data_IF_122433979525
#
_entry.id   IF_122433979525
#
_cell.length_a   1.000
_cell.length_b   1.000
_cell.length_c   1.000
_cell.angle_alpha   90.00
_cell.angle_beta   90.00
_cell.angle_gamma   90.00
#
_symmetry.space_group_name_H-M   'P 1'
#
loop_
_entity.id
_entity.type
_entity.pdbx_description
1 polymer ?
#
# COMPACT_ATOMS: atom_id res chain seq x y z
N UNK A 1 -6.20 -9.80 -7.17
CA UNK A 1 -6.20 -8.70 -6.33
C UNK A 1 -7.82 -8.51 -6.22
N UNK A 2 -8.65 -8.55 -7.01
CA UNK A 2 -10.24 -7.91 -6.95
C UNK A 2 -11.51 -8.84 -6.48
N UNK A 3 -10.59 -10.51 -6.62
CA UNK A 3 -11.19 -11.87 -6.27
C UNK A 3 -10.56 -12.02 -4.90
N UNK A 4 -10.37 -11.36 -4.30
CA UNK A 4 -9.57 -11.39 -2.62
C UNK A 4 -10.52 -11.81 -1.65
N UNK A 5 -10.35 -12.91 -0.60
CA UNK A 5 -11.48 -14.03 -0.38
C UNK A 5 -11.17 -13.14 1.51
N UNK A 6 -10.18 -13.23 1.94
CA UNK A 6 -9.20 -12.73 3.00
C UNK A 6 -9.23 -10.61 3.34
N UNK A 7 -8.01 -10.29 3.29
CA UNK A 7 -7.41 -9.26 2.96
C UNK A 7 -6.41 -8.75 1.75
N UNK A 8 -6.48 -7.62 1.37
CA UNK A 8 -5.41 -7.16 0.66
C UNK A 8 -4.50 -5.90 1.09
N UNK A 9 -3.17 -5.60 1.89
CA UNK A 9 -2.76 -5.49 1.72
C UNK A 9 -1.39 -4.77 0.79
N UNK A 10 -1.26 -3.07 1.01
CA UNK A 10 -1.11 -2.33 -0.25
C UNK A 10 0.11 -1.65 0.81
N UNK A 11 1.17 -1.39 -0.24
CA UNK A 11 2.21 -0.35 0.07
C UNK A 11 2.31 -0.08 -1.31
N UNK A 12 2.95 1.64 -1.09
CA UNK A 12 3.15 2.75 -1.66
C UNK A 12 3.24 3.76 -1.82
N UNK A 13 3.59 4.81 -2.68
CA UNK A 13 3.78 5.58 -2.41
C UNK A 13 3.01 6.82 -2.68
N UNK A 14 2.76 8.17 -2.50
CA UNK A 14 1.49 8.93 -3.23
C UNK A 14 1.27 8.81 -4.74
N UNK A 15 2.69 8.77 -5.41
CA UNK A 15 2.40 8.73 -6.81
C UNK A 15 1.79 7.35 -7.36
N UNK A 16 1.99 6.28 -6.49
CA UNK A 16 1.30 4.96 -7.03
C UNK A 16 -0.14 5.05 -6.11
N UNK A 17 -0.75 5.32 -5.39
CA UNK A 17 -1.71 6.34 -4.36
C UNK A 17 -2.78 7.16 -5.79
N UNK A 18 -2.12 8.33 -6.13
CA UNK A 18 -2.66 8.58 -7.62
C UNK A 18 -2.96 7.96 -8.82
N UNK A 19 -2.37 7.03 -9.07
CA UNK A 19 -2.88 5.83 -10.24
C UNK A 19 -4.02 4.98 -10.03
N UNK A 20 -3.49 4.73 -8.42
CA UNK A 20 -4.61 3.71 -8.16
C UNK A 20 -6.41 4.19 -8.07
N UNK A 21 -5.86 5.82 -7.55
CA UNK A 21 -7.37 6.58 -7.62
C UNK A 21 -7.93 6.30 -9.37
N UNK A 22 -7.13 7.25 -10.38
CA UNK A 22 -7.14 7.46 -11.41
C UNK A 22 -8.01 6.02 -11.98
N UNK A 23 -7.66 5.41 -12.05
CA UNK A 23 -7.91 3.63 -12.04
C UNK A 23 -9.09 3.24 -11.70
N UNK A 24 -9.49 3.75 -10.61
CA UNK A 24 -10.65 3.70 -9.72
C UNK A 24 -10.50 2.42 -9.16
N UNK A 25 -9.07 2.09 -8.79
CA UNK A 25 -8.60 0.71 -7.67
C UNK A 25 -9.43 0.40 -6.30
N UNK A 26 -9.37 1.43 -5.67
CA UNK A 26 -10.11 1.56 -4.42
C UNK A 26 -11.15 1.84 -4.41
N UNK A 27 -11.93 2.14 -5.09
CA UNK A 27 -13.24 2.39 -5.57
C UNK A 27 -13.76 0.87 -5.95
N UNK A 28 -13.30 0.40 -6.23
CA UNK A 28 -13.31 -1.51 -6.58
C UNK A 28 -12.99 -2.37 -5.68
N UNK A 29 -11.75 -1.78 -5.26
CA UNK A 29 -12.10 -3.08 -3.56
C UNK A 29 -12.98 -2.85 -2.65
N UNK A 30 -13.47 -1.61 -2.53
CA UNK A 30 -14.88 -1.28 -1.66
C UNK A 30 -16.38 -2.07 -2.42
N UNK A 31 -15.98 -2.34 -3.43
CA UNK A 31 -17.28 -2.28 -4.28
C UNK A 31 -17.93 -3.69 -4.39
N UNK A 32 -16.50 -4.16 -3.80
CA UNK A 32 -16.42 -5.57 -4.06
C UNK A 32 -16.19 -6.23 -2.83
N UNK A 33 -16.23 -5.59 -1.77
CA UNK A 33 -16.69 -5.71 -0.25
C UNK A 33 -15.13 -6.44 0.18
N UNK A 34 -13.83 -5.69 0.07
CA UNK A 34 -12.82 -6.67 0.13
C UNK A 34 -12.29 -5.67 1.50
N UNK A 35 -11.92 -6.37 2.11
CA UNK A 35 -11.20 -6.11 3.29
C UNK A 35 -9.42 -5.54 3.13
N UNK A 36 -8.89 -4.29 3.42
CA UNK A 36 -7.47 -3.85 2.98
C UNK A 36 -6.83 -2.84 4.01
N UNK A 37 -6.05 -2.72 3.89
CA UNK A 37 -5.10 -1.97 4.34
C UNK A 37 -3.69 -1.33 3.64
N UNK A 38 -4.22 0.30 3.70
CA UNK A 38 -2.59 1.32 3.03
C UNK A 38 -1.97 1.43 3.86
N UNK A 39 -0.63 1.78 3.30
CA UNK A 39 0.37 2.13 3.94
C UNK A 39 0.87 3.14 2.71
N UNK A 40 0.85 4.46 2.87
CA UNK A 40 1.21 5.58 1.77
C UNK A 40 1.85 6.72 2.46
N UNK A 41 2.64 7.37 2.36
CA UNK A 41 2.60 9.08 2.98
C UNK A 41 1.09 9.87 2.54
N UNK A 42 0.68 10.69 3.02
CA UNK A 42 -0.30 11.39 3.20
C UNK A 42 0.15 12.86 2.69
N UNK A 43 0.33 13.56 2.11
CA UNK A 43 0.61 14.97 2.10
C UNK A 43 -0.76 15.68 2.22
N UNK A 44 -0.68 17.13 2.30
CA UNK A 44 -2.13 18.00 1.70
C UNK A 44 -2.60 17.50 0.67
N UNK A 45 -1.75 17.27 -0.46
CA UNK A 45 -2.29 17.43 -1.89
C UNK A 45 -2.59 16.19 -2.21
N UNK A 46 -2.29 14.55 -1.12
CA UNK A 46 -2.89 13.64 -1.82
C UNK A 46 -3.50 13.23 -0.69
N UNK A 47 -4.63 14.24 0.18
CA UNK A 47 -5.41 14.01 0.96
C UNK A 47 -6.47 13.18 0.59
N UNK A 48 -7.15 13.91 -0.19
CA UNK A 48 -8.35 13.71 -1.14
C UNK A 48 -8.53 12.44 -1.76
N UNK A 49 -7.61 11.89 -2.19
CA UNK A 49 -7.53 9.89 -2.53
C UNK A 49 -8.06 9.33 -1.75
N UNK A 50 -8.22 9.69 -0.44
CA UNK A 50 -8.64 9.30 0.97
C UNK A 50 -9.68 9.61 1.65
N UNK A 51 -10.62 10.61 1.37
CA UNK A 51 -11.64 11.39 2.18
C UNK A 51 -12.84 10.17 1.95
N UNK A 52 -13.05 9.04 1.35
CA UNK A 52 -13.85 8.30 1.62
C UNK A 52 -13.58 7.38 2.60
N UNK A 53 -12.09 6.77 2.12
CA UNK A 53 -12.17 5.38 3.44
C UNK A 53 -12.05 6.12 4.51
N UNK A 54 -11.90 4.67 5.24
CA UNK A 54 -12.06 3.97 6.89
C UNK A 54 -10.92 4.83 7.16
N UNK A 55 -10.51 5.48 8.17
CA UNK A 55 -8.92 5.71 8.94
C UNK A 55 -8.81 4.91 9.07
N UNK A 56 -9.27 3.44 9.74
CA UNK A 56 -8.50 2.46 10.12
C UNK A 56 -7.88 1.69 9.26
N UNK A 57 -8.54 1.31 7.87
CA UNK A 57 -7.35 0.82 6.91
C UNK A 57 -6.94 1.52 6.41
N UNK A 58 -6.40 3.20 7.11
CA UNK A 58 -5.11 3.28 6.51
C UNK A 58 -4.22 3.84 7.31
N UNK A 59 -2.74 4.19 7.27
CA UNK A 59 -1.63 4.73 8.42
C UNK A 59 -0.40 5.25 7.12
N UNK A 60 -0.59 6.14 7.85
CA UNK A 60 0.74 6.77 7.49
C UNK A 60 2.26 6.18 7.10
N UNK A 61 2.82 6.02 5.89
CA UNK A 61 4.18 6.04 6.19
C UNK A 61 5.33 6.95 6.33
N UNK A 62 6.13 6.37 7.28
CA UNK A 62 7.43 7.35 7.14
C UNK A 62 7.80 7.70 6.10
N UNK A 63 8.46 9.19 6.08
CA UNK A 63 9.34 9.61 4.99
C UNK A 63 10.69 8.92 4.63
N UNK A 64 11.09 8.06 5.28
CA UNK A 64 12.33 7.77 5.23
C UNK A 64 12.49 5.94 4.05
N UNK A 65 10.67 5.81 3.81
CA UNK A 65 10.71 5.03 3.18
C UNK A 65 10.93 5.56 1.73
N UNK A 66 11.45 4.60 0.77
CA UNK A 66 12.22 5.07 -0.49
C UNK A 66 10.77 4.66 -1.56
N UNK A 67 10.40 5.73 -2.23
CA UNK A 67 9.54 5.87 -3.06
C UNK A 67 9.13 5.07 -4.63
N UNK A 68 10.47 4.15 -4.89
CA UNK A 68 10.55 2.97 -5.87
C UNK A 68 9.58 1.73 -5.20
N UNK A 69 9.35 1.59 -3.46
CA UNK A 69 8.71 0.32 -2.75
C UNK A 69 7.48 0.43 -3.22
N UNK A 70 6.99 -0.30 -4.37
CA UNK A 70 5.39 -0.26 -3.94
C UNK A 70 4.90 -2.17 -4.42
N UNK A 71 4.34 -2.79 -3.58
CA UNK A 71 3.89 -3.87 -3.54
C UNK A 71 1.95 -4.23 -2.82
N UNK A 72 1.21 -5.08 -3.37
CA UNK A 72 -0.25 -5.55 -3.31
C UNK A 72 0.43 -7.18 -2.70
N UNK A 73 -0.45 -7.30 -1.27
CA UNK A 73 -0.39 -8.81 -0.86
C UNK A 73 -2.03 -9.13 -1.22
N UNK A 74 -1.97 -10.07 -1.48
CA UNK A 74 -3.91 -11.02 -1.59
C UNK A 74 -3.26 -11.96 -0.80
N UNK A 75 -4.27 -12.07 0.46
CA UNK A 75 -5.00 -13.41 1.05
C UNK A 75 -3.45 -14.07 1.73
N UNK A 76 -2.45 -13.75 1.61
CA UNK A 76 -1.19 -14.05 2.07
C UNK A 76 -0.59 -15.13 0.68
N UNK A 77 -1.69 -15.36 -0.55
CA UNK A 77 -1.27 -16.06 -1.22
C UNK A 77 -0.45 -15.82 -2.66
N UNK A 78 -0.38 -14.77 -2.23
CA UNK A 78 0.03 -13.79 -4.24
C UNK A 78 0.14 -12.72 -3.63
N UNK A 79 1.61 -12.23 -4.54
CA UNK A 79 2.03 -10.82 -4.37
C UNK A 79 2.61 -10.32 -5.90
N UNK A 80 1.91 -8.87 -5.88
CA UNK A 80 2.37 -8.26 -6.95
C UNK A 80 3.04 -6.81 -6.76
N UNK A 81 4.35 -6.48 -7.28
CA UNK A 81 5.26 -5.85 -6.15
C UNK A 81 6.18 -5.01 -7.63
N UNK A 82 6.19 -4.00 -7.90
CA UNK A 82 6.29 -3.07 -8.72
C UNK A 82 8.09 -2.91 -8.59
N UNK A 83 8.75 -3.20 -9.48
CA UNK A 83 10.04 -2.70 -9.61
C UNK A 83 10.49 -1.48 -10.71
N UNK A 84 10.48 -0.42 -9.92
CA UNK A 84 10.84 1.29 -10.09
C UNK A 84 12.26 1.36 -10.62
N UNK A 85 12.63 1.46 -11.48
CA UNK A 85 14.07 1.81 -12.26
C UNK A 85 14.58 3.28 -12.40
N UNK A 86 15.29 3.79 -11.11
CA UNK A 86 15.69 5.14 -11.57
C UNK A 86 16.64 5.56 -12.90
N UNK A 87 16.04 5.77 -13.46
CA UNK A 87 17.22 6.55 -14.58
C UNK A 87 15.84 7.28 -16.27
N UNK A 88 16.49 7.72 -17.33
CA UNK A 88 16.00 8.00 -18.46
C UNK A 88 14.75 7.22 -18.82
N UNK A 89 14.94 5.82 -18.95
CA UNK A 89 14.28 4.89 -19.55
C UNK A 89 12.94 4.62 -17.56
N UNK A 90 11.77 5.47 -17.90
CA UNK A 90 10.63 5.17 -16.92
C UNK A 90 10.14 3.71 -16.83
N UNK A 91 10.78 2.99 -17.68
CA UNK A 91 9.91 1.35 -17.61
C UNK A 91 9.08 0.83 -16.52
N UNK A 92 8.34 0.74 -15.90
CA UNK A 92 8.00 0.26 -14.42
C UNK A 92 7.45 -1.48 -14.97
N UNK A 93 8.30 -2.40 -14.37
CA UNK A 93 8.02 -3.56 -14.34
C UNK A 93 7.24 -4.07 -13.03
N UNK A 94 6.22 -5.15 -13.26
CA UNK A 94 5.20 -5.75 -12.33
C UNK A 94 5.83 -6.91 -12.60
N UNK A 95 5.98 -7.77 -11.62
CA UNK A 95 6.23 -9.22 -10.72
C UNK A 95 5.10 -9.75 -10.50
N UNK A 96 4.28 -10.44 -10.74
CA UNK A 96 3.39 -11.44 -9.83
C UNK A 96 4.34 -12.96 -9.58
N UNK A 97 3.83 -12.91 -8.09
CA UNK A 97 4.35 -14.48 -7.80
C UNK A 97 3.75 -14.65 -6.37
N UNK A 98 3.31 -15.90 -6.70
CA UNK A 98 2.69 -16.68 -5.51
C UNK A 98 4.27 -17.95 -4.54
N UNK A 99 5.46 -17.00 -4.56
CA UNK A 99 6.36 -17.52 -4.32
C UNK A 99 6.01 -17.29 -2.61
N UNK A 100 5.77 -18.41 -1.04
CA UNK A 100 6.53 -18.45 0.00
C UNK A 100 7.13 -17.70 0.65
N UNK A 101 8.41 -17.82 -0.01
CA UNK A 101 9.44 -16.50 0.62
C UNK A 101 8.91 -15.21 0.18
N UNK A 102 9.10 -14.91 -0.86
CA UNK A 102 8.17 -13.72 -1.27
C UNK A 102 7.31 -12.89 -0.31
N UNK A 103 6.44 -13.80 0.16
CA UNK A 103 4.82 -13.43 0.24
C UNK A 103 5.60 -13.36 1.64
N UNK A 104 6.02 -13.64 2.29
CA UNK A 104 6.35 -13.83 3.41
C UNK A 104 7.34 -12.83 4.10
N UNK A 105 8.15 -12.70 2.96
CA UNK A 105 9.09 -11.22 3.27
C UNK A 105 8.27 -10.08 3.16
N UNK A 106 7.17 -9.87 2.40
CA UNK A 106 6.25 -8.71 1.76
C UNK A 106 5.59 -8.28 2.92
N UNK A 107 4.86 -9.77 3.98
CA UNK A 107 4.29 -9.78 4.43
C UNK A 107 4.68 -9.15 5.85
N UNK A 108 5.84 -9.74 6.09
CA UNK A 108 7.04 -8.92 7.33
C UNK A 108 6.79 -7.56 7.73
N UNK A 109 7.55 -7.20 6.21
CA UNK A 109 7.92 -5.79 6.25
C UNK A 109 6.81 -4.72 5.92
N UNK A 110 5.76 -5.14 5.60
CA UNK A 110 4.29 -4.88 5.81
C UNK A 110 3.30 -4.57 7.43
N UNK A 111 3.85 -5.93 8.06
CA UNK A 111 3.21 -5.69 9.08
C UNK A 111 4.31 -4.94 10.26
N UNK A 112 5.50 -5.23 10.01
CA UNK A 112 6.23 -4.34 10.86
C UNK A 112 6.07 -3.02 10.84
N UNK A 113 6.19 -2.42 9.80
CA UNK A 113 5.72 -1.19 9.55
C UNK A 113 4.37 -0.77 10.19
N UNK A 114 3.09 -1.46 9.54
CA UNK A 114 1.56 -1.23 10.09
C UNK A 114 1.83 -1.05 11.78
N UNK A 115 2.44 -2.18 12.83
CA UNK A 115 2.07 -1.97 14.16
C UNK A 115 3.40 -0.92 15.14
N UNK A 116 4.15 -0.07 13.95
CA UNK A 116 5.12 0.53 14.75
C UNK A 116 4.27 2.32 14.38
N UNK A 117 3.54 1.66 13.71
CA UNK A 117 2.18 3.18 12.96
C UNK A 117 1.45 3.44 13.83
N UNK A 118 1.18 2.28 15.30
CA UNK A 118 0.14 2.43 16.18
C UNK A 118 0.72 3.10 17.62
N UNK A 119 1.69 2.96 17.40
CA UNK A 119 2.86 3.47 18.96
C UNK A 119 3.34 4.68 19.19
N UNK A 120 2.56 5.50 17.36
CA UNK A 120 2.61 7.23 17.49
C UNK A 120 1.95 8.24 17.95
N UNK A 121 0.93 7.87 18.50
CA UNK A 121 -0.28 9.06 19.09
C UNK A 121 -0.11 8.65 20.48
N UNK A 122 1.04 9.45 21.26
CA UNK A 122 1.25 9.87 22.42
C UNK A 122 2.27 10.96 22.19
N UNK A 123 2.10 12.60 21.79
CA UNK A 123 2.83 13.47 22.39
C UNK A 123 1.63 14.65 22.13
N UNK A 124 0.54 15.03 23.31
CA UNK A 124 0.30 16.08 23.20
C UNK A 124 0.58 17.69 23.15
N UNK A 125 2.36 17.98 23.28
CA UNK A 125 2.83 19.11 23.94
C UNK A 125 4.16 19.20 22.97
N UNK A 126 3.69 19.69 21.92
CA UNK A 126 4.48 21.04 21.03
C UNK A 126 3.70 22.12 20.36
#
# INVERSE_FOLDING_TARGET
ILNAKKECRILGSEKDFMKFYHANFLDALEEHKIDYKLLTPISKKSKYIFEDIDKTKIKQLCSSVKENLCFLIKDDDEVLFFIKNEGNNKEMRAIWTNSETIIYSKALLFNSIWSKTDTSEVDPNE
#
